data_IF_683105797033
#
_entry.id   IF_683105797033
#
_cell.length_a   1.000
_cell.length_b   1.000
_cell.length_c   1.000
_cell.angle_alpha   90.00
_cell.angle_beta   90.00
_cell.angle_gamma   90.00
#
_symmetry.space_group_name_H-M   'P 1'
#
loop_
_entity.id
_entity.type
_entity.pdbx_description
1 polymer ?
#
# COMPACT_ATOMS: atom_id res chain seq x y z
N UNK A 1 -5.86 29.14 15.51
CA UNK A 1 -5.09 28.06 16.60
C UNK A 1 -4.26 27.16 15.40
N UNK A 2 -2.68 27.28 15.41
CA UNK A 2 -1.83 26.53 14.39
C UNK A 2 -2.12 25.00 14.07
N UNK A 3 -2.52 24.54 13.37
CA UNK A 3 -2.85 22.92 12.96
C UNK A 3 -2.14 21.98 13.46
N UNK A 4 -0.53 22.48 13.18
CA UNK A 4 0.87 21.85 13.62
C UNK A 4 0.85 21.57 15.32
N UNK A 5 -0.03 22.52 15.97
CA UNK A 5 0.42 22.46 17.22
C UNK A 5 -0.69 21.73 18.13
N UNK A 6 -1.89 21.28 17.41
CA UNK A 6 -2.49 20.04 17.78
C UNK A 6 -2.45 18.54 17.29
N UNK A 7 -1.95 18.86 16.21
CA UNK A 7 -1.49 17.41 15.48
C UNK A 7 -0.12 16.75 16.08
N UNK A 8 1.07 17.99 16.20
CA UNK A 8 2.06 17.47 17.36
C UNK A 8 1.82 17.48 18.72
N UNK A 9 1.01 17.19 19.44
CA UNK A 9 0.49 17.68 20.93
C UNK A 9 0.62 16.15 21.71
N UNK A 10 2.01 16.65 22.66
CA UNK A 10 2.75 15.54 23.05
C UNK A 10 2.05 14.48 23.57
N UNK A 11 0.65 14.48 24.10
CA UNK A 11 -0.32 13.50 24.53
C UNK A 11 -0.74 12.74 23.14
N UNK A 12 -1.14 13.02 22.13
CA UNK A 12 -0.87 11.72 20.90
C UNK A 12 0.41 11.03 20.93
N UNK A 13 1.50 11.57 20.45
CA UNK A 13 2.39 10.89 20.35
C UNK A 13 2.52 9.71 21.53
N UNK A 14 1.69 10.34 22.70
CA UNK A 14 2.47 9.37 23.89
C UNK A 14 0.96 8.13 23.85
N UNK A 15 0.40 8.29 23.11
CA UNK A 15 -1.14 7.24 23.21
C UNK A 15 -0.61 6.26 22.13
N UNK A 16 -0.31 7.17 20.48
CA UNK A 16 0.32 6.14 19.50
C UNK A 16 1.85 5.37 20.08
N UNK A 17 2.38 6.28 20.68
CA UNK A 17 3.75 5.10 21.01
C UNK A 17 3.48 4.15 22.04
N UNK A 18 2.55 4.34 22.52
CA UNK A 18 1.75 2.83 23.59
C UNK A 18 1.44 2.02 22.61
N UNK A 19 0.72 2.46 21.67
CA UNK A 19 -0.31 1.69 20.90
C UNK A 19 0.22 0.82 20.47
N UNK A 20 1.62 1.27 19.86
CA UNK A 20 2.94 1.09 18.79
C UNK A 20 3.64 -0.32 20.10
N UNK A 21 4.20 0.39 20.80
CA UNK A 21 4.69 -0.44 21.74
C UNK A 21 4.26 -1.80 22.03
N UNK A 22 2.49 -1.40 22.36
CA UNK A 22 1.41 -3.22 22.89
C UNK A 22 1.68 -3.92 21.41
N UNK A 23 2.01 -3.41 19.85
CA UNK A 23 1.61 -3.88 18.98
C UNK A 23 3.27 -4.53 18.69
N UNK A 24 4.38 -3.81 18.27
CA UNK A 24 5.60 -4.55 18.66
C UNK A 24 5.78 -5.70 20.03
N UNK A 25 5.33 -5.69 20.73
CA UNK A 25 5.38 -6.58 22.24
C UNK A 25 4.41 -8.16 21.54
N UNK A 26 3.13 -7.50 20.87
CA UNK A 26 2.29 -9.01 19.95
C UNK A 26 3.13 -9.70 19.39
N UNK A 27 3.76 -8.74 18.12
CA UNK A 27 4.91 -9.56 17.08
C UNK A 27 6.25 -10.62 18.30
N UNK A 28 6.64 -9.84 18.79
CA UNK A 28 8.12 -10.44 19.64
C UNK A 28 7.27 -11.88 20.20
N UNK A 29 6.03 -12.01 20.99
CA UNK A 29 4.85 -13.01 21.85
C UNK A 29 4.85 -13.96 19.85
N UNK A 30 4.02 -13.42 19.32
CA UNK A 30 4.49 -14.55 18.15
C UNK A 30 5.41 -15.00 17.41
N UNK A 31 6.53 -14.33 17.10
CA UNK A 31 7.45 -14.79 16.75
C UNK A 31 8.15 -15.67 18.16
N UNK A 32 8.24 -15.56 18.82
CA UNK A 32 8.48 -16.49 20.31
C UNK A 32 7.60 -17.62 20.15
N UNK A 33 6.60 -17.59 20.08
CA UNK A 33 4.98 -18.92 19.67
C UNK A 33 5.45 -19.39 18.87
N UNK A 34 6.06 -18.70 17.22
CA UNK A 34 6.17 -19.20 16.03
C UNK A 34 7.21 -19.93 16.34
N UNK A 35 8.05 -19.82 16.57
CA UNK A 35 9.91 -20.51 16.64
C UNK A 35 9.68 -21.87 18.06
N UNK A 36 9.10 -21.84 18.98
CA UNK A 36 8.41 -22.60 19.65
C UNK A 36 7.57 -23.90 18.61
N UNK A 37 6.38 -23.35 18.48
CA UNK A 37 5.75 -24.64 17.55
C UNK A 37 6.94 -25.26 16.35
N UNK A 38 7.64 -24.58 15.80
CA UNK A 38 8.39 -25.23 14.90
C UNK A 38 9.27 -26.17 15.30
N UNK A 39 10.01 -25.76 17.03
CA UNK A 39 10.85 -27.08 16.78
C UNK A 39 10.17 -28.12 17.56
N UNK A 40 8.92 -27.99 17.79
CA UNK A 40 7.99 -28.80 18.30
C UNK A 40 7.30 -29.86 17.11
N UNK A 41 7.55 -29.48 16.26
CA UNK A 41 7.19 -29.86 14.59
C UNK A 41 7.82 -30.64 13.90
N UNK A 42 9.57 -29.88 14.51
CA UNK A 42 10.90 -30.87 14.33
C UNK A 42 11.57 -30.45 13.52
N UNK A 43 11.87 -29.36 13.14
CA UNK A 43 11.86 -28.00 12.03
C UNK A 43 13.43 -28.08 12.37
N UNK A 44 13.95 -28.44 11.83
CA UNK A 44 15.95 -27.96 11.94
C UNK A 44 16.30 -26.70 12.40
N UNK A 45 16.69 -26.52 13.66
CA UNK A 45 17.10 -25.26 13.77
C UNK A 45 17.63 -24.05 13.03
N UNK A 46 18.67 -24.91 12.18
CA UNK A 46 19.56 -24.15 10.81
C UNK A 46 18.40 -23.32 9.64
N UNK A 47 17.73 -24.45 9.58
CA UNK A 47 16.27 -23.86 8.49
C UNK A 47 15.43 -22.97 9.08
N UNK A 48 14.91 -23.16 10.46
CA UNK A 48 14.41 -21.52 10.69
C UNK A 48 15.04 -20.94 11.10
N UNK A 49 16.41 -20.34 11.64
CA UNK A 49 17.41 -19.06 11.30
C UNK A 49 17.54 -18.81 9.91
N UNK A 50 17.87 -19.52 9.11
CA UNK A 50 18.22 -18.94 7.45
C UNK A 50 17.04 -18.20 6.71
N UNK A 51 15.71 -19.16 7.83
CA UNK A 51 14.42 -18.52 6.69
C UNK A 51 13.98 -16.90 7.94
N UNK A 52 14.69 -16.81 8.77
CA UNK A 52 13.94 -15.48 9.26
C UNK A 52 15.40 -14.72 8.64
N UNK A 53 16.53 -15.06 8.81
CA UNK A 53 17.48 -14.02 8.19
C UNK A 53 17.35 -13.78 6.30
N UNK A 54 16.51 -14.68 5.75
CA UNK A 54 16.10 -14.49 4.52
C UNK A 54 15.20 -13.61 4.34
N UNK A 55 13.74 -13.76 5.19
CA UNK A 55 12.66 -12.58 5.84
C UNK A 55 13.36 -11.21 6.08
N UNK A 56 14.42 -11.75 7.39
CA UNK A 56 14.62 -10.01 7.76
C UNK A 56 15.52 -9.23 5.76
N UNK A 57 16.37 -10.01 5.34
CA UNK A 57 16.77 -9.21 4.47
C UNK A 57 16.13 -8.50 2.93
N UNK A 58 14.94 -9.76 3.07
CA UNK A 58 14.20 -9.27 1.94
C UNK A 58 13.07 -7.96 2.55
N UNK A 59 12.49 -7.95 3.51
CA UNK A 59 11.94 -7.13 4.25
C UNK A 59 12.49 -5.47 4.38
N UNK A 60 13.58 -5.00 4.08
CA UNK A 60 14.27 -4.35 4.08
C UNK A 60 14.37 -2.96 2.97
N UNK A 61 13.64 -3.62 1.95
CA UNK A 61 13.63 -3.28 0.61
C UNK A 61 12.63 -2.56 0.10
N UNK A 62 11.42 -3.17 0.62
CA UNK A 62 9.89 -2.60 1.29
C UNK A 62 9.52 -1.58 2.09
N UNK A 63 10.62 -2.12 3.33
CA UNK A 63 10.69 -0.83 4.95
C UNK A 63 10.67 0.58 3.97
N UNK A 64 12.17 0.71 3.40
CA UNK A 64 12.74 1.79 3.31
C UNK A 64 11.23 2.40 2.41
N UNK A 65 11.15 2.01 1.13
CA UNK A 65 10.03 2.55 0.30
C UNK A 65 8.99 3.07 1.18
N UNK A 66 8.30 2.47 2.12
CA UNK A 66 7.35 2.32 2.70
C UNK A 66 7.74 3.37 4.07
N UNK A 67 8.99 3.98 4.57
CA UNK A 67 9.42 4.96 5.21
C UNK A 67 9.62 5.84 4.52
N UNK A 68 9.96 6.16 3.07
CA UNK A 68 9.91 7.30 2.39
C UNK A 68 8.97 7.61 1.86
N UNK A 69 7.17 6.94 2.15
CA UNK A 69 6.09 7.28 1.54
C UNK A 69 5.35 7.91 2.96
N UNK A 70 5.42 7.49 3.83
CA UNK A 70 5.22 7.89 5.25
C UNK A 70 5.61 9.67 5.37
N UNK A 71 7.04 9.95 5.13
CA UNK A 71 7.41 11.19 5.21
C UNK A 71 7.01 12.42 3.95
N UNK A 72 6.70 11.26 2.99
CA UNK A 72 5.80 12.12 2.02
C UNK A 72 4.35 12.51 2.86
N UNK A 73 3.78 11.25 3.18
CA UNK A 73 2.51 11.71 3.54
C UNK A 73 2.03 12.24 4.83
N UNK A 74 3.07 12.30 5.62
CA UNK A 74 3.22 13.24 6.97
C UNK A 74 3.15 14.60 6.74
N UNK A 75 3.62 15.62 5.32
CA UNK A 75 3.59 16.68 5.34
C UNK A 75 2.29 17.50 5.07
N UNK A 76 1.67 16.54 4.37
CA UNK A 76 -0.13 16.70 4.29
C UNK A 76 -1.08 16.25 5.22
N UNK A 77 -0.79 14.90 5.87
CA UNK A 77 -1.75 14.54 6.52
C UNK A 77 -1.53 14.58 8.12
N UNK A 78 -0.35 15.10 8.53
CA UNK A 78 0.23 14.85 9.59
C UNK A 78 0.86 13.35 9.73
N UNK A 79 1.99 13.55 11.29
CA UNK A 79 3.27 12.93 11.40
C UNK A 79 2.27 11.64 12.09
N UNK A 80 1.37 11.73 13.26
CA UNK A 80 1.34 10.62 13.97
C UNK A 80 -0.03 9.72 13.27
N UNK A 81 -0.82 10.46 12.70
CA UNK A 81 -2.09 9.89 11.80
C UNK A 81 -1.11 8.94 11.20
N UNK A 82 -0.38 9.27 10.13
CA UNK A 82 0.19 8.62 9.39
C UNK A 82 0.88 7.38 9.63
N UNK A 83 1.87 7.28 10.58
CA UNK A 83 2.56 6.64 11.27
C UNK A 83 1.48 5.80 11.76
N UNK A 84 0.70 6.15 12.81
CA UNK A 84 -0.41 4.61 13.00
C UNK A 84 -0.53 4.24 12.18
N UNK A 85 -1.79 4.55 11.29
CA UNK A 85 -2.41 4.01 10.45
C UNK A 85 -1.20 2.74 8.96
N UNK A 86 -0.27 3.63 8.67
CA UNK A 86 1.21 2.57 8.38
C UNK A 86 1.14 1.42 9.58
N UNK A 87 1.61 1.96 9.98
CA UNK A 87 2.59 0.45 11.41
C UNK A 87 1.26 -0.37 11.88
N UNK A 88 0.17 -0.03 11.64
CA UNK A 88 -0.84 -1.14 11.87
C UNK A 88 -2.06 -1.51 10.87
N UNK A 89 -1.68 -1.37 9.63
CA UNK A 89 -2.58 -1.88 8.89
C UNK A 89 -1.66 -1.96 7.46
N UNK A 90 -0.90 -1.29 7.66
CA UNK A 90 0.47 -1.57 6.10
C UNK A 90 0.32 -1.36 4.92
N UNK A 91 -0.03 -0.45 4.56
CA UNK A 91 -0.42 -0.66 3.41
C UNK A 91 -0.20 1.17 2.49
N UNK A 92 1.16 1.47 2.04
CA UNK A 92 1.16 2.44 1.55
C UNK A 92 0.04 3.11 0.64
N UNK A 93 -0.03 1.97 -0.17
CA UNK A 93 -0.51 1.91 -1.57
C UNK A 93 -1.98 2.38 -1.36
N UNK A 94 -2.77 1.87 -0.84
CA UNK A 94 -3.64 2.06 -0.15
C UNK A 94 -3.79 3.28 0.54
N UNK A 95 -3.26 3.77 0.96
CA UNK A 95 -3.63 4.70 2.11
C UNK A 95 -3.66 6.21 1.24
N UNK A 96 -2.22 6.22 -0.11
CA UNK A 96 -2.22 7.52 -1.10
C UNK A 96 -3.38 6.76 -1.77
N UNK A 97 -3.47 6.09 -2.23
CA UNK A 97 -4.70 6.17 -3.64
C UNK A 97 -6.22 6.57 -2.88
N UNK A 98 -6.97 5.89 -1.39
CA UNK A 98 -7.83 6.67 -1.22
C UNK A 98 -8.25 7.66 -0.82
N UNK A 99 -6.77 8.35 -0.08
CA UNK A 99 -6.70 9.71 0.44
C UNK A 99 -6.74 10.70 -1.08
N UNK A 100 -6.05 10.15 -2.35
CA UNK A 100 -6.13 11.26 -3.38
C UNK A 100 -7.19 10.96 -3.84
N UNK A 101 -8.19 9.94 -3.86
CA UNK A 101 -9.67 9.63 -4.64
C UNK A 101 -10.97 10.68 -3.54
N UNK A 102 -10.19 10.52 -2.17
CA UNK A 102 -11.28 11.05 -1.40
C UNK A 102 -11.16 13.05 -1.30
N UNK A 103 -9.64 13.08 -1.94
CA UNK A 103 -9.40 14.88 -2.34
C UNK A 103 -9.86 15.04 -3.55
N UNK A 104 -9.97 14.51 -4.90
CA UNK A 104 -10.13 14.58 -6.05
C UNK A 104 -12.10 14.85 -5.65
N UNK A 105 -12.72 14.06 -4.92
CA UNK A 105 -14.18 13.75 -5.17
C UNK A 105 -15.06 15.19 -3.96
N UNK A 106 -13.97 15.96 -3.14
CA UNK A 106 -14.31 17.07 -2.80
C UNK A 106 -13.49 18.03 -3.17
N UNK A 107 -13.10 18.09 -4.66
CA UNK A 107 -12.34 19.05 -5.50
C UNK A 107 -11.28 20.03 -5.14
N UNK A 108 -10.34 19.11 -4.43
CA UNK A 108 -9.12 19.80 -3.56
C UNK A 108 -7.82 18.92 -3.60
N UNK A 109 -6.67 19.20 -4.08
CA UNK A 109 -5.72 18.57 -4.29
C UNK A 109 -4.95 17.98 -2.47
N UNK A 110 -4.40 17.20 -2.63
CA UNK A 110 -3.74 16.44 -0.85
C UNK A 110 -2.51 17.56 -0.92
N UNK A 111 -2.58 18.96 -0.85
CA UNK A 111 -1.59 19.94 -0.69
C UNK A 111 -1.93 20.66 0.71
N UNK A 112 -0.61 20.72 1.64
CA UNK A 112 -1.18 21.20 3.40
C UNK A 112 -1.23 22.65 3.19
N UNK A 113 -1.37 23.48 1.94
CA UNK A 113 -1.26 24.84 1.90
C UNK A 113 -2.87 25.16 1.45
N UNK A 114 -3.78 24.13 1.29
CA UNK A 114 -5.24 24.39 0.71
C UNK A 114 -6.46 23.54 1.94
N UNK A 115 -5.66 22.64 2.42
CA UNK A 115 -6.36 21.32 3.38
C UNK A 115 -6.89 22.35 4.62
N UNK A 116 -7.98 22.39 4.22
CA UNK A 116 -8.62 23.01 5.87
C UNK A 116 -9.26 21.94 6.86
N UNK A 117 -9.26 22.24 8.35
CA UNK A 117 -9.43 21.22 8.81
C UNK A 117 -10.35 20.14 8.70
N UNK A 118 -11.74 20.67 7.77
CA UNK A 118 -12.74 19.95 8.10
C UNK A 118 -12.76 18.72 6.63
N UNK A 119 -11.58 18.97 5.68
CA UNK A 119 -11.26 18.41 4.67
C UNK A 119 -10.54 17.10 5.01
N UNK A 120 -9.75 17.75 5.88
CA UNK A 120 -8.52 16.47 6.41
C UNK A 120 -9.62 15.21 7.33
N UNK A 121 -10.44 15.85 8.00
CA UNK A 121 -11.48 14.64 9.02
C UNK A 121 -12.07 13.90 8.24
N UNK A 122 -12.65 14.84 7.25
CA UNK A 122 -13.56 14.19 5.91
C UNK A 122 -12.58 12.98 5.05
N UNK A 123 -11.24 13.22 4.58
CA UNK A 123 -10.41 11.88 4.51
C UNK A 123 -10.35 11.12 5.37
N UNK A 124 -9.69 11.40 6.28
CA UNK A 124 -9.46 10.68 7.46
C UNK A 124 -10.35 9.41 7.65
N UNK A 125 -11.92 9.79 7.85
CA UNK A 125 -12.77 9.42 7.94
C UNK A 125 -12.92 8.27 6.70
N UNK A 126 -13.00 8.82 5.58
CA UNK A 126 -13.04 7.93 4.43
C UNK A 126 -12.31 6.87 4.40
N UNK A 127 -11.02 6.83 4.72
CA UNK A 127 -9.45 5.93 4.65
C UNK A 127 -9.89 5.01 5.76
N UNK A 128 -10.82 5.64 6.65
CA UNK A 128 -11.03 4.74 8.08
C UNK A 128 -11.93 3.54 8.11
N UNK A 129 -13.00 4.10 7.27
CA UNK A 129 -14.56 3.64 7.00
C UNK A 129 -13.79 2.44 6.20
N UNK A 130 -13.06 2.43 4.86
CA UNK A 130 -12.74 2.18 4.10
C UNK A 130 -12.50 0.49 4.60
N UNK A 131 -11.08 0.70 5.06
CA UNK A 131 -10.39 -0.32 5.67
C UNK A 131 -11.25 -1.16 6.96
N UNK A 132 -12.17 -0.49 7.84
CA UNK A 132 -12.99 -1.54 8.51
C UNK A 132 -13.69 -2.58 7.76
N UNK A 133 -14.14 -2.01 6.56
CA UNK A 133 -14.73 -3.34 5.96
C UNK A 133 -14.12 -4.09 6.04
N UNK A 134 -12.36 -3.90 5.11
CA UNK A 134 -11.60 -5.05 4.97
C UNK A 134 -10.91 -6.44 5.99
N UNK A 135 -11.09 -5.57 7.50
CA UNK A 135 -10.89 -6.19 8.03
C UNK A 135 -11.95 -6.66 9.12
N UNK A 136 -13.35 -6.54 9.12
CA UNK A 136 -14.45 -6.98 9.25
C UNK A 136 -14.49 -8.51 8.11
N UNK A 137 -14.63 -8.02 6.94
CA UNK A 137 -14.50 -8.99 6.13
C UNK A 137 -13.24 -10.37 6.11
N UNK A 138 -12.04 -9.80 6.84
CA UNK A 138 -11.14 -11.04 6.94
C UNK A 138 -11.58 -11.21 8.23
N UNK A 139 -12.29 -10.94 9.20
CA UNK A 139 -12.52 -11.39 10.49
C UNK A 139 -13.33 -12.60 10.30
N UNK A 140 -14.42 -12.53 9.79
CA UNK A 140 -15.83 -13.36 9.32
C UNK A 140 -15.60 -13.81 8.26
N UNK A 141 -14.57 -13.93 7.40
CA UNK A 141 -14.12 -14.71 6.21
C UNK A 141 -13.23 -15.66 6.63
N UNK A 142 -12.40 -15.21 7.12
CA UNK A 142 -11.05 -16.06 7.05
C UNK A 142 -11.33 -17.50 7.44
N UNK A 143 -11.63 -17.95 8.15
CA UNK A 143 -12.25 -19.55 8.58
C UNK A 143 -12.65 -20.39 7.54
N UNK A 144 -13.73 -19.52 6.63
CA UNK A 144 -14.30 -20.07 5.54
C UNK A 144 -13.12 -19.84 3.99
N UNK A 145 -12.32 -18.92 4.38
CA UNK A 145 -11.43 -18.46 2.85
C UNK A 145 -10.23 -19.45 3.33
N UNK A 146 -9.48 -19.98 4.30
CA UNK A 146 -8.52 -20.82 4.85
C UNK A 146 -9.14 -22.51 4.84
N UNK A 147 -9.80 -22.10 4.85
CA UNK A 147 -10.77 -23.87 4.35
C UNK A 147 -10.86 -24.28 2.86
N UNK A 148 -11.41 -23.01 2.45
CA UNK A 148 -11.26 -23.62 0.54
C UNK A 148 -9.72 -23.26 0.25
N UNK A 149 -8.62 -22.77 0.92
CA UNK A 149 -7.73 -22.18 0.46
C UNK A 149 -6.63 -23.50 0.37
N UNK A 150 -7.17 -24.33 1.93
CA UNK A 150 -6.37 -25.49 1.69
C UNK A 150 -6.73 -26.45 1.52
N UNK A 151 -7.56 -26.72 0.75
CA UNK A 151 -8.36 -27.42 -0.04
C UNK A 151 -7.19 -27.69 -1.68
N UNK A 152 -6.66 -26.47 -2.17
CA UNK A 152 -6.11 -26.27 -3.43
C UNK A 152 -4.75 -26.70 -3.75
N UNK A 153 -4.39 -27.79 -2.50
CA UNK A 153 -2.74 -28.89 -2.36
C UNK A 153 -2.84 -29.81 -3.18
N UNK A 154 -3.58 -29.49 -4.72
CA UNK A 154 -3.22 -30.36 -6.05
C UNK A 154 -4.08 -30.13 -7.35
N UNK A 155 -3.22 -29.32 -8.04
CA UNK A 155 -3.21 -29.21 -9.36
C UNK A 155 -2.35 -28.55 -10.32
N UNK A 156 -1.53 -29.26 -10.68
CA UNK A 156 -0.28 -29.23 -11.61
C UNK A 156 -1.29 -29.45 -12.94
N UNK A 157 -1.80 -27.81 -12.95
CA UNK A 157 -2.85 -27.61 -14.81
C UNK A 157 -3.33 -26.34 -14.42
N UNK A 158 -2.85 -25.67 -15.85
CA UNK A 158 -3.34 -24.32 -16.34
C UNK A 158 -4.81 -23.65 -15.38
N UNK A 159 -5.49 -24.02 -14.56
CA UNK A 159 -6.33 -23.20 -13.72
C UNK A 159 -6.25 -23.21 -12.54
N UNK A 160 -5.67 -22.46 -11.86
CA UNK A 160 -5.09 -22.23 -10.63
C UNK A 160 -6.42 -22.37 -9.57
N UNK A 161 -6.13 -22.75 -8.39
CA UNK A 161 -7.18 -22.86 -7.23
C UNK A 161 -7.90 -21.56 -7.60
N UNK A 162 -9.23 -21.67 -6.76
CA UNK A 162 -10.25 -20.57 -6.29
C UNK A 162 -9.57 -19.38 -6.23
N UNK A 163 -8.71 -19.23 -4.95
CA UNK A 163 -7.89 -17.98 -4.30
C UNK A 163 -6.85 -17.77 -5.41
N UNK A 164 -5.90 -18.01 -6.37
CA UNK A 164 -5.36 -17.99 -7.74
C UNK A 164 -6.52 -16.84 -8.60
N UNK A 165 -7.53 -17.44 -8.64
CA UNK A 165 -8.26 -17.20 -9.99
C UNK A 165 -8.96 -15.62 -9.53
N UNK A 166 -9.54 -15.85 -8.01
CA UNK A 166 -10.24 -14.77 -6.98
C UNK A 166 -9.03 -13.66 -6.90
N UNK A 167 -7.90 -13.79 -6.76
CA UNK A 167 -6.89 -12.73 -6.84
C UNK A 167 -6.39 -12.31 -7.93
N UNK A 168 -6.55 -13.00 -9.23
CA UNK A 168 -6.67 -12.09 -10.46
C UNK A 168 -7.75 -11.36 -10.88
N UNK A 169 -8.64 -11.82 -10.87
CA UNK A 169 -9.91 -11.45 -10.94
C UNK A 169 -10.18 -9.87 -9.98
N UNK A 170 -9.78 -10.01 -8.66
CA UNK A 170 -9.07 -8.51 -7.73
C UNK A 170 -8.36 -7.69 -8.27
N UNK A 171 -7.53 -8.09 -9.09
CA UNK A 171 -6.42 -7.44 -9.88
C UNK A 171 -7.22 -6.55 -10.59
N UNK A 172 -7.35 -7.60 -11.94
CA UNK A 172 -7.80 -7.02 -12.73
C UNK A 172 -9.22 -5.52 -12.82
N UNK A 173 -10.21 -5.96 -11.69
CA UNK A 173 -11.14 -5.29 -11.29
C UNK A 173 -10.32 -3.74 -10.98
N UNK A 174 -9.70 -3.88 -10.00
CA UNK A 174 -8.84 -2.58 -9.68
C UNK A 174 -8.03 -1.68 -10.66
N UNK A 175 -7.30 -3.00 -11.72
CA UNK A 175 -6.64 -1.87 -12.83
C UNK A 175 -7.89 -1.11 -13.71
N UNK A 176 -8.82 -1.78 -13.93
CA UNK A 176 -10.21 -1.43 -15.14
C UNK A 176 -10.92 -0.15 -14.22
N UNK A 177 -10.47 -0.50 -12.50
CA UNK A 177 -11.87 0.71 -12.11
C UNK A 177 -10.55 1.78 -12.18
N UNK A 178 -9.37 2.10 -12.09
CA UNK A 178 -8.46 3.22 -12.48
C UNK A 178 -8.00 3.67 -13.94
N UNK A 179 -8.16 2.92 -14.32
CA UNK A 179 -8.37 3.07 -16.10
C UNK A 179 -9.51 3.68 -16.73
N UNK A 180 -10.29 3.03 -15.92
CA UNK A 180 -11.68 3.74 -16.42
C UNK A 180 -12.08 5.06 -15.70
N UNK A 181 -11.38 5.43 -14.59
CA UNK A 181 -12.11 6.66 -13.81
C UNK A 181 -10.79 7.88 -14.85
N UNK A 182 -9.63 7.66 -14.74
CA UNK A 182 -8.87 8.50 -16.24
C UNK A 182 -9.07 8.40 -17.86
N UNK A 183 -10.00 8.16 -18.22
CA UNK A 183 -10.65 7.89 -19.57
C UNK A 183 -12.15 8.60 -19.53
N UNK A 184 -13.04 8.42 -18.02
CA UNK A 184 -13.67 9.12 -17.58
C UNK A 184 -13.63 10.73 -17.66
N UNK A 185 -12.82 11.26 -17.08
CA UNK A 185 -11.97 12.44 -16.74
C UNK A 185 -11.35 13.28 -18.17
N UNK A 186 -10.56 12.05 -18.85
CA UNK A 186 -10.36 12.68 -20.30
C UNK A 186 -11.56 12.88 -21.38
N UNK A 187 -12.27 12.35 -21.34
CA UNK A 187 -14.09 12.19 -22.23
C UNK A 187 -14.51 13.46 -21.46
N UNK A 188 -14.23 14.20 -20.38
CA UNK A 188 -15.48 14.80 -19.41
C UNK A 188 -14.69 16.01 -19.40
N UNK A 189 -13.47 16.39 -19.18
CA UNK A 189 -12.92 17.85 -19.31
C UNK A 189 -11.56 17.74 -20.22
N UNK A 190 -11.52 17.27 -21.36
CA UNK A 190 -10.61 17.18 -22.39
C UNK A 190 -9.35 16.79 -21.97
N UNK A 191 -9.28 16.35 -20.73
CA UNK A 191 -7.82 16.48 -20.55
C UNK A 191 -6.79 15.42 -20.33
N UNK A 192 -6.46 14.54 -21.35
CA UNK A 192 -5.46 13.68 -22.03
C UNK A 192 -4.60 13.40 -20.81
N UNK A 193 -3.89 14.44 -20.15
CA UNK A 193 -3.12 14.31 -19.45
C UNK A 193 -2.52 12.78 -18.18
N UNK A 194 -3.78 13.15 -17.94
CA UNK A 194 -3.79 11.74 -16.41
C UNK A 194 -3.64 10.17 -17.26
N UNK A 195 -4.60 10.08 -18.50
CA UNK A 195 -4.83 9.07 -19.16
C UNK A 195 -3.37 8.52 -19.91
N UNK A 196 -2.51 9.99 -20.50
CA UNK A 196 -1.11 9.68 -21.10
C UNK A 196 0.01 9.15 -19.96
N UNK A 197 -0.32 10.12 -18.79
CA UNK A 197 0.67 9.40 -17.93
C UNK A 197 0.69 8.07 -17.74
N UNK A 198 -0.43 7.81 -17.28
CA UNK A 198 -1.24 6.09 -16.68
C UNK A 198 -0.44 5.09 -17.55
N UNK A 199 -0.68 5.69 -19.06
CA UNK A 199 0.13 4.96 -20.22
C UNK A 199 1.47 5.41 -20.19
N UNK A 200 2.03 6.08 -19.74
CA UNK A 200 4.01 6.14 -19.73
C UNK A 200 3.96 5.63 -18.37
N UNK A 201 3.71 5.54 -17.06
CA UNK A 201 3.85 4.96 -15.74
C UNK A 201 3.86 3.28 -16.66
N UNK A 202 2.82 2.57 -16.75
CA UNK A 202 2.30 1.70 -17.53
C UNK A 202 3.30 0.66 -17.98
N UNK A 203 3.74 1.35 -19.13
CA UNK A 203 5.02 0.49 -20.09
C UNK A 203 6.50 0.69 -19.45
N UNK A 204 6.74 2.23 -18.41
CA UNK A 204 7.95 2.30 -17.90
C UNK A 204 8.14 0.71 -16.71
N UNK A 205 6.90 0.77 -16.23
CA UNK A 205 6.76 -0.73 -15.17
C UNK A 205 6.79 -2.00 -15.70
N UNK A 206 6.39 -2.14 -16.97
CA UNK A 206 6.49 -3.29 -17.58
C UNK A 206 7.86 -3.34 -17.67
N UNK A 207 8.55 -2.25 -18.67
CA UNK A 207 10.09 -2.21 -18.76
C UNK A 207 10.77 -2.71 -17.49
N UNK A 208 10.61 -2.31 -16.20
CA UNK A 208 11.47 -2.39 -15.26
C UNK A 208 11.14 -4.07 -14.40
N UNK A 209 9.99 -4.37 -14.74
CA UNK A 209 9.64 -5.59 -14.62
C UNK A 209 10.09 -6.87 -15.22
N UNK A 210 10.25 -6.40 -16.80
CA UNK A 210 11.00 -7.25 -17.56
C UNK A 210 12.58 -7.38 -17.05
N UNK A 211 12.95 -6.33 -17.17
CA UNK A 211 14.10 -5.94 -16.57
C UNK A 211 14.90 -6.82 -15.01
N UNK A 212 13.74 -6.25 -13.91
CA UNK A 212 13.90 -7.57 -12.99
C UNK A 212 13.69 -8.64 -12.70
N UNK A 213 13.10 -9.14 -13.64
CA UNK A 213 12.65 -10.45 -14.12
C UNK A 213 14.34 -11.20 -14.45
N UNK A 214 14.87 -10.22 -15.96
CA UNK A 214 16.16 -11.02 -16.13
C UNK A 214 17.38 -10.68 -15.20
N UNK A 215 17.19 -9.57 -14.31
CA UNK A 215 18.55 -9.59 -13.31
C UNK A 215 18.28 -9.91 -11.54
N UNK A 216 17.60 -10.51 -12.12
CA UNK A 216 17.45 -11.67 -10.49
C UNK A 216 17.16 -10.58 -9.30
N UNK A 217 17.13 -9.63 -9.13
CA UNK A 217 17.57 -8.01 -8.22
C UNK A 217 15.51 -7.95 -7.62
N UNK A 218 15.29 -8.52 -6.64
CA UNK A 218 14.70 -8.52 -5.70
C UNK A 218 13.97 -6.93 -5.24
N UNK A 219 15.16 -6.86 -5.26
CA UNK A 219 15.53 -5.08 -5.14
C UNK A 219 14.54 -4.37 -6.05
N UNK A 220 14.70 -4.58 -7.25
CA UNK A 220 13.79 -3.49 -8.37
C UNK A 220 12.65 -4.46 -8.40
N UNK A 221 11.97 -4.75 -7.99
CA UNK A 221 10.39 -5.11 -7.68
C UNK A 221 10.22 -4.58 -7.05
N UNK A 222 10.78 -4.21 -5.83
CA UNK A 222 10.30 -2.95 -4.58
C UNK A 222 10.41 -1.45 -4.98
N UNK A 223 11.34 -1.45 -5.87
CA UNK A 223 11.78 0.42 -6.59
C UNK A 223 10.75 0.01 -7.88
N UNK A 224 10.51 -0.33 -8.29
CA UNK A 224 9.98 -0.83 -9.78
C UNK A 224 8.48 0.22 -9.50
N UNK A 225 8.07 0.07 -8.51
CA UNK A 225 6.29 0.92 -7.84
C UNK A 225 6.91 2.28 -7.96
N UNK A 226 7.86 2.65 -6.92
CA UNK A 226 7.92 3.93 -6.88
C UNK A 226 9.02 4.46 -8.26
N UNK A 227 10.04 3.93 -8.81
CA UNK A 227 10.36 4.30 -9.57
C UNK A 227 9.10 4.63 -11.01
N UNK A 228 8.06 3.83 -10.94
CA UNK A 228 7.44 4.00 -12.14
C UNK A 228 6.48 5.08 -11.57
N UNK A 229 6.45 5.78 -10.71
CA UNK A 229 5.14 6.89 -9.79
C UNK A 229 6.49 8.20 -10.43
N UNK A 230 7.54 7.90 -10.53
CA UNK A 230 8.10 9.49 -10.23
C UNK A 230 8.61 9.43 -11.90
N UNK A 231 8.71 8.57 -12.88
CA UNK A 231 8.16 8.70 -14.13
C UNK A 231 6.93 8.96 -14.77
N UNK A 232 6.04 7.95 -13.96
CA UNK A 232 4.59 8.87 -14.32
C UNK A 232 4.92 10.47 -13.74
N UNK A 233 4.90 10.91 -12.67
CA UNK A 233 5.11 12.16 -12.62
C UNK A 233 6.08 13.45 -13.12
N UNK A 234 7.11 12.52 -13.73
CA UNK A 234 7.98 13.88 -14.85
C UNK A 234 7.47 13.36 -16.46
N UNK A 235 6.81 12.66 -16.76
CA UNK A 235 6.00 12.44 -17.36
C UNK A 235 4.74 13.17 -17.46
N UNK A 236 4.33 13.43 -16.45
CA UNK A 236 3.32 14.50 -16.73
C UNK A 236 3.70 15.96 -16.34
N UNK A 237 4.45 16.30 -15.88
CA UNK A 237 5.00 17.26 -15.70
C UNK A 237 5.44 17.91 -17.32
N UNK A 238 6.00 16.94 -18.28
CA UNK A 238 6.65 17.36 -19.32
C UNK A 238 5.33 17.38 -20.30
N UNK A 239 4.40 16.25 -20.49
CA UNK A 239 2.50 17.00 -21.02
C UNK A 239 2.18 18.07 -20.64
N UNK A 240 2.15 18.72 -19.71
CA UNK A 240 1.82 19.49 -19.18
C UNK A 240 2.47 20.88 -19.25
N UNK A 241 3.66 20.77 -19.37
CA UNK A 241 4.62 21.86 -20.17
C UNK A 241 4.64 22.41 -22.11
N UNK A 242 4.39 20.95 -22.35
CA UNK A 242 4.01 20.46 -24.03
C UNK A 242 2.78 21.07 -24.26
N UNK A 243 1.86 21.58 -23.40
CA UNK A 243 0.69 22.48 -24.08
C UNK A 243 -0.35 21.57 -24.10
N UNK A 244 -0.58 19.98 -24.07
CA UNK A 244 -1.36 19.13 -24.00
C UNK A 244 -2.06 19.61 -23.08
N UNK A 245 -3.39 19.89 -23.18
CA UNK A 245 -4.98 20.18 -22.08
C UNK A 245 -5.34 19.03 -22.22
#
# INVERSE_FOLDING_TARGET
MSYLDIANSTPLYLVVGVILLFIAALCVVFIVKSWRAGIAIGMDRKVLRKAVTKSATFTLLPSLSILLGVIALAGSLGVPVAWLRLSVIGNLQYEATVAEMAAENMGVALDSSILTPDHLVTILAVMTFGIIWGCLLSIFTMKKYSSKVAIGKKSSGSGGGFASIAMTAMMIGLCSTFVGSYLSQAIRTTTFVPFLTALIASIFMAILDTLAKKSRLQVLDSFSLALSMLAGMAGSVFLTMGGIR
#
